data_IF_381542769957
#
_entry.id   IF_381542769957
#
_cell.length_a   1.000
_cell.length_b   1.000
_cell.length_c   1.000
_cell.angle_alpha   90.00
_cell.angle_beta   90.00
_cell.angle_gamma   90.00
#
_symmetry.space_group_name_H-M   'P 1'
#
loop_
_entity.id
_entity.type
_entity.pdbx_description
1 polymer ?
#
# COMPACT_ATOMS: atom_id res chain seq x y z
N UNK A 1 1.69 -10.55 -24.28
CA UNK A 1 2.06 -9.79 -23.62
C UNK A 1 2.46 -10.11 -22.32
N UNK A 2 3.88 -9.76 -21.60
CA UNK A 2 3.53 -9.99 -20.42
C UNK A 2 2.77 -9.05 -19.51
N UNK A 3 1.74 -9.98 -18.51
CA UNK A 3 1.12 -9.53 -17.44
C UNK A 3 1.84 -8.18 -16.61
N UNK A 4 1.26 -7.17 -16.24
CA UNK A 4 1.82 -5.32 -16.31
C UNK A 4 1.27 -5.44 -14.90
N UNK A 5 0.08 -5.98 -14.64
CA UNK A 5 -0.69 -5.68 -13.91
C UNK A 5 -2.24 -6.65 -13.30
N UNK A 6 -2.37 -7.15 -12.17
CA UNK A 6 -3.43 -7.96 -12.08
C UNK A 6 -4.23 -7.31 -10.53
N UNK A 7 -5.26 -8.18 -10.20
CA UNK A 7 -6.32 -7.87 -9.59
C UNK A 7 -5.53 -8.64 -8.66
N UNK A 8 -6.47 -8.45 -7.28
CA UNK A 8 -5.58 -9.28 -5.66
C UNK A 8 -6.73 -8.94 -4.97
N UNK A 9 -6.37 -10.31 -4.04
CA UNK A 9 -7.37 -9.94 -2.94
C UNK A 9 -7.22 -9.35 -1.43
N UNK A 10 -7.39 -8.06 -1.35
CA UNK A 10 -6.66 -6.72 -0.61
C UNK A 10 -7.56 -7.14 0.31
N UNK A 11 -6.29 -7.00 1.55
CA UNK A 11 -6.31 -6.90 3.04
C UNK A 11 -6.63 -5.39 3.30
N UNK A 12 -8.40 -5.13 3.98
CA UNK A 12 -8.33 -3.82 3.59
C UNK A 12 -8.69 -3.12 5.05
N UNK A 13 -8.87 -2.62 5.97
CA UNK A 13 -10.24 -1.97 6.97
C UNK A 13 -11.18 -2.18 6.86
N UNK A 14 -11.68 -3.24 7.69
CA UNK A 14 -12.78 -3.50 7.92
C UNK A 14 -14.08 -1.82 8.01
N UNK A 15 -15.66 -2.25 7.30
CA UNK A 15 -16.21 -1.38 6.79
C UNK A 15 -16.34 -0.32 8.36
N UNK A 16 -16.10 0.66 8.82
CA UNK A 16 -16.31 1.81 9.15
C UNK A 16 -14.60 1.78 10.13
N UNK A 17 -13.64 0.68 9.95
CA UNK A 17 -12.44 0.91 10.88
C UNK A 17 -11.84 1.59 10.32
N UNK A 18 -11.49 2.26 9.47
CA UNK A 18 -10.11 2.72 8.50
C UNK A 18 -10.00 4.07 9.34
N UNK A 19 -10.64 4.78 10.08
CA UNK A 19 -10.17 5.82 10.67
C UNK A 19 -9.22 5.07 12.24
N UNK A 20 -9.45 4.02 12.50
CA UNK A 20 -8.51 3.34 13.43
C UNK A 20 -7.31 3.02 13.30
N UNK A 21 -6.98 2.43 11.70
CA UNK A 21 -6.04 1.81 11.41
C UNK A 21 -5.66 2.81 10.74
N UNK A 22 -5.76 3.82 10.11
CA UNK A 22 -5.11 4.67 9.31
C UNK A 22 -3.78 5.45 10.14
N UNK A 23 -2.75 5.68 9.69
CA UNK A 23 -1.54 5.92 9.89
C UNK A 23 -0.58 7.04 9.14
N UNK A 24 0.24 7.69 9.31
CA UNK A 24 1.30 8.79 8.21
C UNK A 24 1.95 7.69 7.60
N UNK A 25 2.85 7.82 6.85
CA UNK A 25 4.24 7.09 6.39
C UNK A 25 5.03 7.20 7.78
N UNK A 26 6.07 5.84 7.41
CA UNK A 26 6.62 5.19 8.53
C UNK A 26 8.13 5.76 8.49
N UNK A 27 8.24 6.53 7.42
CA UNK A 27 9.74 7.49 7.00
C UNK A 27 9.60 9.12 7.24
N UNK A 28 8.57 9.15 7.85
CA UNK A 28 7.84 10.67 8.20
C UNK A 28 7.79 11.13 9.82
N UNK A 29 8.13 9.88 10.55
CA UNK A 29 7.93 10.12 12.07
C UNK A 29 9.38 9.25 12.53
N UNK A 30 9.55 10.06 13.64
CA UNK A 30 10.06 9.13 14.81
C UNK A 30 9.72 8.27 15.39
N UNK A 31 10.27 7.22 16.05
CA UNK A 31 9.65 6.55 17.03
C UNK A 31 8.96 6.80 18.45
N UNK A 32 9.20 8.08 18.73
CA UNK A 32 9.47 9.09 19.71
C UNK A 32 7.88 9.48 19.44
N UNK A 33 7.59 10.30 18.27
CA UNK A 33 6.56 10.93 17.55
C UNK A 33 5.31 9.36 17.43
N UNK A 34 5.75 8.49 17.02
CA UNK A 34 4.63 7.24 16.68
C UNK A 34 4.65 7.16 17.51
N UNK A 35 5.21 7.01 18.96
CA UNK A 35 4.79 6.19 20.57
C UNK A 35 3.43 7.18 20.47
N UNK A 36 3.83 8.14 20.55
CA UNK A 36 2.56 9.86 21.22
C UNK A 36 1.64 9.28 20.11
N UNK A 37 1.62 9.28 18.82
CA UNK A 37 0.58 9.36 18.06
C UNK A 37 -0.41 7.86 18.03
N UNK A 38 0.23 6.69 18.36
CA UNK A 38 -0.31 5.49 18.49
C UNK A 38 -1.06 5.08 19.85
N UNK A 39 -0.25 6.28 20.83
CA UNK A 39 -0.83 6.05 22.50
C UNK A 39 -2.50 6.16 22.10
N UNK A 40 -3.40 5.22 22.98
CA UNK A 40 -4.83 5.07 22.86
C UNK A 40 -5.47 4.63 21.66
N UNK A 41 -4.87 4.10 20.61
CA UNK A 41 -5.23 3.81 19.44
C UNK A 41 -4.71 2.53 18.85
N UNK A 42 -5.08 1.37 19.76
CA UNK A 42 -4.65 -0.19 19.73
C UNK A 42 -4.65 -0.93 18.15
N UNK A 43 -5.48 -0.07 17.15
CA UNK A 43 -5.46 -0.50 16.12
C UNK A 43 -4.76 0.44 15.13
N UNK A 44 -3.87 1.60 15.43
CA UNK A 44 -3.53 2.61 14.40
C UNK A 44 -2.10 1.01 14.35
N UNK A 45 -2.40 1.84 12.05
CA UNK A 45 -1.24 1.08 11.49
C UNK A 45 0.39 1.29 11.77
N UNK A 46 0.53 2.22 12.62
CA UNK A 46 1.81 2.35 13.20
C UNK A 46 2.38 0.89 14.11
N UNK A 47 1.37 0.51 14.92
CA UNK A 47 2.07 -0.97 15.68
C UNK A 47 2.68 -2.07 14.52
N UNK A 48 2.62 -1.81 13.37
CA UNK A 48 2.84 -2.92 12.16
C UNK A 48 3.89 -2.14 11.13
N UNK A 49 3.63 -0.91 10.90
CA UNK A 49 4.66 -0.26 10.08
C UNK A 49 6.29 0.82 10.95
N UNK A 50 5.90 1.04 12.48
CA UNK A 50 6.76 1.52 13.27
C UNK A 50 6.72 0.14 14.60
N UNK A 51 6.57 -0.81 14.50
CA UNK A 51 6.31 -1.65 15.14
C UNK A 51 7.32 -1.97 16.76
N UNK A 52 8.74 -0.84 16.59
CA UNK A 52 9.21 -0.80 17.41
C UNK A 52 8.74 0.06 18.80
N UNK A 53 7.66 0.92 18.63
CA UNK A 53 6.84 1.39 19.32
C UNK A 53 6.46 1.20 20.39
N UNK A 54 6.54 -0.10 20.04
CA UNK A 54 5.78 -1.34 21.30
C UNK A 54 6.98 -2.01 22.57
N UNK A 55 8.26 -1.78 21.62
CA UNK A 55 9.25 -2.54 22.62
C UNK A 55 10.27 -1.08 23.19
N UNK A 56 11.51 -2.11 23.82
CA UNK A 56 11.77 -0.88 24.71
C UNK A 56 12.76 0.01 24.28
N UNK A 57 12.89 1.25 24.91
CA UNK A 57 12.90 2.13 24.12
C UNK A 57 14.60 2.45 23.06
N UNK A 58 15.60 1.41 23.77
CA UNK A 58 16.92 1.77 23.50
C UNK A 58 17.70 0.53 22.16
N UNK A 59 16.32 -0.50 22.17
CA UNK A 59 16.14 -1.57 20.85
C UNK A 59 16.74 -1.35 19.63
N UNK A 60 17.38 -1.53 19.06
CA UNK A 60 17.56 -1.38 17.73
C UNK A 60 16.14 -1.80 17.08
N UNK A 61 15.86 -0.44 15.86
CA UNK A 61 14.76 -0.81 15.35
C UNK A 61 14.78 -1.73 14.12
N UNK A 62 16.01 -2.33 13.80
CA UNK A 62 16.44 -3.41 12.93
C UNK A 62 16.67 -4.54 13.65
N UNK A 63 16.17 -5.03 14.96
CA UNK A 63 16.64 -6.44 15.55
C UNK A 63 15.45 -7.35 15.11
N UNK A 64 15.60 -8.69 15.22
CA UNK A 64 14.39 -9.55 14.90
C UNK A 64 13.35 -9.59 15.63
N UNK A 65 13.15 -8.94 16.58
CA UNK A 65 12.19 -8.91 18.06
C UNK A 65 11.26 -7.84 17.11
N UNK A 66 12.16 -6.78 16.57
CA UNK A 66 10.80 -6.11 15.97
C UNK A 66 9.86 -6.60 15.03
N UNK A 67 10.29 -7.49 13.86
CA UNK A 67 10.01 -7.64 12.82
C UNK A 67 8.41 -8.71 13.05
N UNK A 68 9.02 -9.56 14.37
CA UNK A 68 8.01 -10.23 14.95
C UNK A 68 6.98 -9.59 15.90
N UNK A 69 6.99 -8.45 16.50
CA UNK A 69 6.12 -7.57 17.13
C UNK A 69 5.12 -6.90 16.01
N UNK A 70 5.75 -6.96 14.46
CA UNK A 70 5.03 -6.38 13.39
C UNK A 70 3.81 -7.61 12.86
N UNK A 71 4.61 -8.44 12.76
CA UNK A 71 3.54 -9.87 12.54
C UNK A 71 2.81 -10.08 13.76
N UNK A 72 3.34 -10.13 14.87
CA UNK A 72 1.33 -10.80 15.58
C UNK A 72 0.75 -9.46 15.71
N UNK A 73 1.17 -8.55 15.79
CA UNK A 73 -0.10 -6.99 15.62
C UNK A 73 -0.55 -7.35 13.90
N UNK A 74 -0.16 -8.10 13.18
CA UNK A 74 -0.52 -7.62 12.15
C UNK A 74 -1.56 -9.32 12.22
N UNK A 75 -1.05 -10.08 12.42
CA UNK A 75 -2.21 -11.35 12.81
C UNK A 75 -3.14 -10.74 13.96
N UNK A 76 -2.67 -10.60 14.90
CA UNK A 76 -4.29 -9.62 15.90
C UNK A 76 -5.33 -8.76 14.90
N UNK A 77 -4.85 -8.03 14.16
CA UNK A 77 -5.68 -6.94 13.51
C UNK A 77 -6.58 -7.95 12.37
N UNK A 78 -6.28 -8.98 11.96
CA UNK A 78 -7.14 -9.76 10.94
C UNK A 78 -7.71 -10.47 11.68
N UNK A 79 -7.15 -11.44 13.22
CA UNK A 79 -7.79 -12.18 14.02
C UNK A 79 -8.99 -11.36 14.50
N UNK A 80 -9.11 -10.33 14.92
CA UNK A 80 -9.80 -9.02 15.53
C UNK A 80 -10.97 -8.87 14.35
N UNK A 81 -10.93 -8.98 13.33
CA UNK A 81 -11.63 -8.53 11.86
C UNK A 81 -11.33 -6.89 11.67
N UNK A 82 -10.24 -6.65 12.07
CA UNK A 82 -9.90 -4.96 11.76
C UNK A 82 -9.46 -4.56 10.79
N UNK A 83 -9.16 -6.01 10.13
CA UNK A 83 -8.88 -6.14 8.69
C UNK A 83 -8.89 -7.13 8.19
N UNK A 84 -10.12 -6.73 6.84
CA UNK A 84 -10.53 -8.21 6.33
C UNK A 84 -10.50 -8.33 4.59
N UNK A 85 -9.61 -9.32 4.34
CA UNK A 85 -9.62 -10.01 3.08
C UNK A 85 -10.82 -10.11 1.96
N UNK A 86 -10.89 -9.30 1.01
CA UNK A 86 -11.47 -9.34 -0.25
C UNK A 86 -11.66 -10.83 -0.44
N UNK A 87 -13.30 -11.63 -0.59
CA UNK A 87 -13.39 -12.84 -1.17
C UNK A 87 -13.01 -13.35 -2.19
N UNK A 88 -12.64 -12.23 -3.61
CA UNK A 88 -11.91 -12.28 -4.66
C UNK A 88 -10.92 -11.40 -4.66
N UNK A 89 -10.32 -12.06 -5.85
CA UNK A 89 -9.37 -10.71 -6.36
C UNK A 89 -9.69 -9.68 -7.02
N UNK A 90 -9.95 -8.51 -6.87
CA UNK A 90 -10.31 -7.30 -6.74
C UNK A 90 -9.59 -5.91 -7.98
N UNK A 91 -9.32 -5.04 -8.70
CA UNK A 91 -8.67 -4.04 -8.43
C UNK A 91 -9.73 -2.69 -7.24
N UNK A 92 -9.21 -1.64 -7.01
CA UNK A 92 -9.70 -0.64 -6.06
C UNK A 92 -9.62 0.62 -7.04
N UNK A 93 -10.05 1.45 -6.63
CA UNK A 93 -10.16 3.06 -7.24
C UNK A 93 -9.42 3.31 -6.02
N UNK A 94 -8.72 4.30 -5.97
CA UNK A 94 -8.12 5.12 -4.19
C UNK A 94 -7.89 6.38 -4.69
N UNK A 95 -8.65 7.65 -4.11
CA UNK A 95 -8.79 8.99 -4.32
C UNK A 95 -8.11 9.78 -2.95
N UNK A 96 -7.07 10.41 -3.37
CA UNK A 96 -6.64 11.40 -2.65
C UNK A 96 -7.47 12.98 -2.77
N UNK A 97 -8.03 13.40 -1.67
CA UNK A 97 -8.38 15.01 -1.63
C UNK A 97 -7.52 15.92 -0.82
N UNK A 98 -6.67 16.82 -1.27
CA UNK A 98 -6.40 17.79 -0.17
C UNK A 98 -6.13 18.98 -0.49
N UNK A 99 -7.70 20.11 -0.06
CA UNK A 99 -8.23 20.95 0.14
C UNK A 99 -8.76 20.92 -1.48
N UNK A 100 -8.65 21.83 -2.64
CA UNK A 100 -8.86 21.89 -3.82
C UNK A 100 -8.03 20.84 -4.89
N UNK A 101 -7.14 19.97 -4.92
CA UNK A 101 -6.51 18.47 -4.92
C UNK A 101 -7.10 17.73 -5.12
N UNK A 102 -7.90 17.08 -6.14
CA UNK A 102 -8.03 15.07 -6.35
C UNK A 102 -7.02 14.88 -7.11
N UNK A 103 -6.69 13.42 -6.76
CA UNK A 103 -5.87 12.27 -7.56
C UNK A 103 -7.04 11.13 -7.34
N UNK A 104 -7.14 10.25 -8.42
CA UNK A 104 -7.24 9.11 -8.68
C UNK A 104 -6.78 7.74 -8.76
N UNK A 105 -6.64 7.22 -8.52
CA UNK A 105 -5.52 5.98 -9.08
C UNK A 105 -5.88 4.63 -8.93
N UNK A 106 -5.56 3.80 -9.85
CA UNK A 106 -6.04 2.16 -9.30
C UNK A 106 -4.95 1.82 -8.15
N UNK A 107 -5.40 0.68 -7.80
CA UNK A 107 -4.55 -0.06 -6.63
C UNK A 107 -4.27 -0.94 -7.48
N UNK A 108 -3.44 -1.81 -7.78
CA UNK A 108 -3.01 -3.22 -8.41
C UNK A 108 -2.02 -3.96 -7.79
N UNK A 109 -1.62 -5.21 -7.89
CA UNK A 109 -0.79 -5.76 -8.32
C UNK A 109 0.37 -5.77 -9.25
N UNK A 110 1.56 -5.00 -9.14
CA UNK A 110 2.20 -5.11 -10.46
C UNK A 110 3.51 -6.05 -10.15
N UNK A 111 3.58 -6.71 -11.85
CA UNK A 111 4.45 -7.42 -11.68
C UNK A 111 5.80 -7.18 -12.03
N UNK A 112 6.56 -8.31 -11.01
CA UNK A 112 8.36 -7.97 -10.61
C UNK A 112 8.89 -8.57 -12.11
N UNK A 113 8.54 -9.35 -12.89
CA UNK A 113 9.35 -9.57 -14.22
C UNK A 113 8.92 -8.40 -14.93
N UNK A 114 8.22 -7.74 -14.52
CA UNK A 114 7.86 -6.11 -15.39
C UNK A 114 8.67 -5.12 -14.46
N UNK A 115 9.36 -5.28 -13.86
CA UNK A 115 10.14 -4.54 -12.68
C UNK A 115 11.74 -5.17 -13.17
N UNK A 116 11.95 -5.76 -13.08
CA UNK A 116 13.49 -6.94 -13.95
C UNK A 116 13.48 -6.28 -15.17
N UNK A 117 12.44 -6.37 -16.35
CA UNK A 117 12.74 -6.55 -17.86
C UNK A 117 12.26 -5.08 -18.00
N UNK A 118 12.72 -4.05 -16.87
CA UNK A 118 12.41 -2.72 -16.85
C UNK A 118 11.40 -2.04 -17.43
N UNK A 119 10.05 -3.01 -17.67
CA UNK A 119 8.91 -2.77 -18.33
C UNK A 119 8.10 -1.69 -17.06
N UNK A 120 8.60 -1.87 -15.94
CA UNK A 120 8.25 -1.02 -14.89
C UNK A 120 9.71 -0.17 -14.77
N UNK A 121 9.79 1.30 -14.87
CA UNK A 121 10.74 2.05 -14.75
C UNK A 121 11.18 2.36 -13.89
N UNK A 122 12.69 2.44 -13.30
CA UNK A 122 13.15 3.10 -12.62
C UNK A 122 13.85 4.29 -13.13
N UNK A 123 14.00 5.30 -12.22
CA UNK A 123 15.06 6.63 -12.36
C UNK A 123 16.23 6.74 -11.45
N UNK A 124 15.73 6.07 -10.23
CA UNK A 124 16.47 6.36 -8.91
C UNK A 124 17.14 4.93 -8.44
N UNK A 125 18.70 4.81 -8.05
CA UNK A 125 19.29 3.57 -7.27
C UNK A 125 18.54 3.70 -5.85
N UNK A 126 18.26 2.52 -5.53
CA UNK A 126 18.11 2.21 -4.02
C UNK A 126 19.45 2.16 -3.17
N UNK A 127 19.21 1.95 -1.67
CA UNK A 127 20.82 1.74 -0.84
C UNK A 127 20.20 0.27 0.04
N UNK A 128 21.43 -0.56 -0.10
CA UNK A 128 21.11 -1.82 0.58
C UNK A 128 20.42 -1.91 2.04
N UNK A 129 20.76 -1.36 3.01
CA UNK A 129 20.05 -0.96 4.05
C UNK A 129 18.44 -0.91 4.05
N UNK A 130 18.06 0.23 3.34
CA UNK A 130 16.90 0.08 3.15
C UNK A 130 16.27 -0.87 2.75
N UNK A 131 16.51 -1.86 1.56
CA UNK A 131 16.26 -2.91 1.23
C UNK A 131 16.16 -3.84 1.75
N UNK A 132 16.99 -3.98 2.56
CA UNK A 132 17.12 -5.35 3.78
C UNK A 132 15.91 -5.35 4.77
N UNK A 133 15.78 -3.40 5.21
CA UNK A 133 15.05 -3.52 6.61
C UNK A 133 13.33 -4.12 5.65
N UNK A 134 12.75 -3.59 4.22
CA UNK A 134 12.48 -3.90 3.84
C UNK A 134 11.78 -4.94 3.56
N UNK A 135 12.56 -6.21 3.31
CA UNK A 135 12.73 -7.66 2.79
C UNK A 135 12.72 -8.09 4.22
N UNK A 136 12.85 -8.08 5.20
CA UNK A 136 12.52 -8.47 6.54
C UNK A 136 11.40 -8.21 6.86
N UNK A 137 10.33 -7.20 6.73
CA UNK A 137 9.15 -6.38 6.78
C UNK A 137 8.30 -7.37 5.85
N UNK A 138 8.84 -8.01 4.62
CA UNK A 138 7.75 -8.64 3.95
C UNK A 138 7.73 -9.82 4.04
N UNK A 139 8.83 -10.27 4.42
CA UNK A 139 8.76 -11.83 4.95
C UNK A 139 7.75 -11.82 5.88
N UNK A 140 8.61 -11.20 7.15
CA UNK A 140 7.89 -11.64 8.83
C UNK A 140 6.15 -11.34 8.26
N UNK A 141 6.03 -10.30 7.40
CA UNK A 141 4.56 -10.16 7.18
C UNK A 141 3.84 -11.32 6.70
N UNK A 142 4.69 -11.80 5.33
CA UNK A 142 4.16 -12.28 3.96
C UNK A 142 3.05 -11.56 3.54
N UNK A 143 3.12 -10.03 3.47
CA UNK A 143 2.29 -9.39 3.10
C UNK A 143 3.09 -7.48 2.38
N UNK A 144 2.59 -7.03 1.32
CA UNK A 144 3.17 -5.57 1.35
C UNK A 144 2.41 -4.57 2.01
N UNK A 145 3.02 -3.85 3.05
CA UNK A 145 2.50 -2.76 3.98
C UNK A 145 3.01 -1.73 3.42
N UNK A 146 3.41 -1.82 2.39
CA UNK A 146 3.58 0.28 1.61
C UNK A 146 3.69 0.22 0.18
N UNK A 147 2.22 1.03 -0.34
CA UNK A 147 2.00 1.02 -1.68
C UNK A 147 3.21 1.72 -2.09
N UNK A 148 3.70 1.48 -4.24
CA UNK A 148 4.61 1.81 -4.81
C UNK A 148 3.73 2.90 -5.37
N UNK A 149 4.44 4.20 -5.49
CA UNK A 149 3.33 4.76 -6.33
C UNK A 149 3.52 4.85 -8.20
N UNK A 150 2.86 4.46 -8.71
CA UNK A 150 3.36 3.96 -10.25
C UNK A 150 2.65 5.28 -11.19
N UNK A 151 3.44 5.83 -12.15
CA UNK A 151 3.07 6.73 -12.73
C UNK A 151 3.00 5.92 -13.95
N UNK A 152 1.71 6.78 -15.10
CA UNK A 152 1.68 5.88 -16.59
C UNK A 152 1.77 6.92 -17.30
N UNK A 153 1.55 7.20 -18.93
CA UNK A 153 0.85 8.10 -19.66
C UNK A 153 0.05 8.22 -19.86
N UNK A 154 -0.32 9.77 -20.20
CA UNK A 154 -2.03 9.83 -20.00
C UNK A 154 -2.32 9.03 -21.30
N UNK A 155 -3.72 8.02 -20.52
CA UNK A 155 -4.26 7.28 -21.11
C UNK A 155 -5.96 7.57 -20.79
N UNK A 156 -6.63 8.23 -21.65
CA UNK A 156 -8.31 8.17 -21.25
C UNK A 156 -8.96 7.10 -20.62
N UNK A 157 -8.89 6.26 -21.87
CA UNK A 157 -9.25 4.87 -21.42
C UNK A 157 -9.18 3.81 -20.02
N UNK A 158 -8.05 4.76 -19.62
CA UNK A 158 -7.24 4.07 -18.52
C UNK A 158 -8.09 4.86 -17.13
N UNK A 159 -8.36 6.09 -17.53
CA UNK A 159 -8.81 7.36 -16.31
C UNK A 159 -10.13 6.93 -16.48
N UNK A 160 -10.89 6.75 -17.59
CA UNK A 160 -12.48 6.79 -17.32
C UNK A 160 -12.86 5.15 -16.66
N UNK A 161 -12.17 4.06 -16.96
CA UNK A 161 -12.50 2.87 -16.13
C UNK A 161 -11.77 3.03 -14.63
N UNK A 162 -11.12 3.85 -14.32
CA UNK A 162 -11.08 4.04 -13.25
C UNK A 162 -11.99 4.82 -12.16
N UNK A 163 -12.23 6.10 -12.95
CA UNK A 163 -13.84 6.92 -12.72
C UNK A 163 -14.80 6.28 -12.43
N UNK A 164 -15.30 5.20 -13.33
CA UNK A 164 -16.09 4.38 -13.22
C UNK A 164 -16.41 3.80 -12.13
N UNK A 165 -15.03 3.22 -11.35
CA UNK A 165 -14.97 2.16 -10.21
C UNK A 165 -15.02 3.31 -9.01
N UNK A 166 -14.84 4.52 -9.22
CA UNK A 166 -14.64 5.37 -8.19
C UNK A 166 -15.85 6.16 -8.45
N UNK A 167 -17.55 5.49 -8.55
CA UNK A 167 -18.48 5.75 -8.12
C UNK A 167 -19.37 5.49 -7.15
N UNK A 168 -20.32 5.94 -6.58
CA UNK A 168 -21.27 5.31 -5.13
C UNK A 168 -20.58 5.26 -4.37
N UNK A 169 -20.55 4.59 -3.33
CA UNK A 169 -20.46 4.58 -1.79
C UNK A 169 -19.27 4.00 -1.68
N UNK A 170 -17.85 4.56 -1.58
CA UNK A 170 -16.53 4.14 -1.07
C UNK A 170 -16.92 2.99 0.19
N UNK A 171 -15.88 1.98 0.08
CA UNK A 171 -15.51 0.90 0.89
C UNK A 171 -15.10 1.10 2.03
N UNK A 172 -14.34 2.12 2.20
CA UNK A 172 -13.72 2.76 2.90
C UNK A 172 -13.31 4.67 2.86
N UNK A 173 -13.67 5.38 3.57
CA UNK A 173 -14.02 6.69 3.83
C UNK A 173 -13.18 7.62 4.95
N UNK A 174 -11.77 8.43 4.76
CA UNK A 174 -11.37 8.62 5.85
C UNK A 174 -10.33 9.95 5.82
N UNK A 175 -10.61 10.86 6.83
CA UNK A 175 -10.18 12.41 6.77
C UNK A 175 -9.13 12.00 7.89
N UNK A 176 -7.33 12.17 7.30
CA UNK A 176 -6.13 12.02 8.35
C UNK A 176 -6.00 13.44 8.18
N UNK A 177 -5.56 14.36 9.41
CA UNK A 177 -4.89 15.32 9.11
C UNK A 177 -3.56 15.42 10.06
N UNK A 178 -2.89 16.17 9.52
CA UNK A 178 -1.40 16.13 9.30
C UNK A 178 -0.50 17.50 9.33
N UNK A 179 0.33 17.74 9.07
CA UNK A 179 0.91 19.18 10.08
C UNK A 179 1.01 20.05 8.84
N UNK A 180 0.25 19.33 7.64
CA UNK A 180 0.27 20.15 6.17
C UNK A 180 -1.22 20.18 5.86
N UNK A 181 -2.06 19.21 6.28
CA UNK A 181 -3.52 19.80 6.02
C UNK A 181 -4.48 18.55 6.49
N UNK A 182 -5.69 18.50 5.83
CA UNK A 182 -6.04 16.88 5.98
C UNK A 182 -6.44 16.93 4.64
N UNK A 183 -5.94 14.98 4.53
CA UNK A 183 -6.13 14.85 3.23
C UNK A 183 -7.34 13.54 3.72
N UNK A 184 -8.31 13.98 2.65
CA UNK A 184 -9.30 12.54 2.84
C UNK A 184 -9.05 11.06 1.95
N UNK A 185 -9.28 10.80 1.91
CA UNK A 185 -8.58 8.69 1.66
C UNK A 185 -9.63 8.45 1.68
N UNK A 186 -10.44 8.22 -0.06
CA UNK A 186 -11.43 6.85 -0.05
C UNK A 186 -11.03 6.00 -1.19
N UNK A 187 -11.37 4.64 -0.84
CA UNK A 187 -10.98 3.78 -1.37
C UNK A 187 -12.70 3.03 -1.99
N UNK A 188 -12.65 2.58 -3.08
CA UNK A 188 -13.72 1.78 -4.03
C UNK A 188 -13.61 0.49 -4.48
N UNK A 189 -13.92 -0.47 -4.78
CA UNK A 189 -13.57 -1.90 -4.75
C UNK A 189 -14.82 -2.44 -5.51
N UNK A 190 -13.57 -2.76 -7.15
CA UNK A 190 -14.06 -3.32 -8.29
C UNK A 190 -13.70 -5.04 -8.32
N UNK A 191 -15.06 -5.44 -8.64
CA UNK A 191 -15.15 -7.03 -8.27
C UNK A 191 -15.95 -7.44 -9.55
N UNK A 192 -16.00 -6.59 -10.72
CA UNK A 192 -16.93 -7.21 -11.77
C UNK A 192 -16.01 -7.62 -12.71
N UNK A 193 -16.03 -8.91 -13.39
CA UNK A 193 -15.40 -9.49 -14.12
C UNK A 193 -14.99 -8.90 -15.61
N UNK A 194 -15.89 -7.77 -16.09
CA UNK A 194 -15.71 -7.31 -17.40
C UNK A 194 -14.87 -5.89 -17.28
N UNK A 195 -15.19 -5.18 -15.53
CA UNK A 195 -14.28 -4.05 -15.63
C UNK A 195 -12.73 -4.41 -15.17
N UNK A 196 -12.82 -5.88 -14.70
CA UNK A 196 -11.36 -6.20 -14.18
C UNK A 196 -10.23 -6.71 -15.66
N UNK A 197 -11.23 -7.13 -16.05
CA UNK A 197 -10.83 -7.61 -17.36
C UNK A 197 -10.46 -6.62 -18.71
N UNK A 198 -11.40 -5.66 -18.29
CA UNK A 198 -11.23 -4.27 -19.22
C UNK A 198 -9.72 -4.08 -18.92
N UNK A 199 -9.45 -3.46 -17.47
CA UNK A 199 -7.94 -2.84 -16.58
C UNK A 199 -7.53 -3.54 -16.98
N UNK A 200 -7.00 -5.06 -16.81
CA UNK A 200 -6.37 -5.41 -17.26
C UNK A 200 -5.62 -5.65 -18.41
N UNK A 201 -6.38 -5.50 -19.44
CA UNK A 201 -6.05 -5.32 -20.97
C UNK A 201 -5.83 -3.94 -21.58
N UNK A 202 -6.39 -2.51 -21.03
CA UNK A 202 -6.21 -1.27 -20.85
C UNK A 202 -4.29 -1.15 -20.64
N UNK A 203 -4.26 -1.81 -19.13
CA UNK A 203 -2.62 -1.40 -18.40
C UNK A 203 -1.82 -2.40 -19.09
N UNK A 204 -2.22 -3.93 -19.79
CA UNK A 204 -1.56 -4.42 -20.17
C UNK A 204 -0.74 -4.40 -21.79
N UNK A 205 -1.79 -3.53 -22.09
CA UNK A 205 -1.56 -2.90 -23.66
C UNK A 205 -0.36 -1.45 -23.52
N UNK A 206 0.33 -1.09 -22.15
CA UNK A 206 1.03 -0.03 -21.87
C UNK A 206 2.29 -0.27 -22.10
N UNK A 207 3.20 0.51 -23.22
CA UNK A 207 4.72 0.39 -23.30
C UNK A 207 5.68 0.27 -21.69
N UNK A 208 5.00 1.14 -20.87
CA UNK A 208 5.86 0.80 -19.73
C UNK A 208 5.06 1.40 -18.40
N UNK A 209 5.11 1.42 -17.30
CA UNK A 209 4.95 2.60 -15.65
C UNK A 209 5.85 2.66 -15.48
N UNK A 210 6.46 3.93 -14.25
CA UNK A 210 7.23 4.75 -14.28
C UNK A 210 6.79 4.42 -12.97
N UNK A 211 8.11 4.47 -11.84
CA UNK A 211 8.11 4.43 -10.39
C UNK A 211 8.37 5.96 -10.20
N UNK A 212 7.41 6.54 -9.73
CA UNK A 212 6.91 7.98 -9.15
C UNK A 212 7.77 7.39 -7.38
N UNK A 213 7.24 7.01 -6.86
CA UNK A 213 7.71 6.51 -5.12
C UNK A 213 7.98 5.33 -5.35
N UNK A 214 8.63 4.76 -4.06
CA UNK A 214 8.82 3.78 -3.74
C UNK A 214 10.28 2.18 -4.27
N UNK A 215 11.14 2.77 -4.78
CA UNK A 215 11.90 2.02 -5.40
C UNK A 215 12.55 1.26 -4.27
N UNK A 216 12.73 1.43 -3.31
CA UNK A 216 13.36 0.54 -2.22
C UNK A 216 12.22 -0.45 -1.97
N UNK A 217 10.89 -0.49 -2.10
CA UNK A 217 9.46 -1.45 -1.96
C UNK A 217 10.00 -1.93 -3.13
N UNK A 218 9.74 -1.73 -4.39
CA UNK A 218 9.83 -2.37 -5.59
C UNK A 218 11.33 -3.35 -5.47
N UNK A 219 12.46 -2.52 -5.04
CA UNK A 219 13.90 -3.81 -4.98
C UNK A 219 13.99 -4.60 -3.95
N UNK A 220 12.79 -4.55 -2.76
CA UNK A 220 12.95 -5.37 -1.88
C UNK A 220 11.18 -6.84 -1.95
N UNK A 221 10.88 -5.93 -3.05
CA UNK A 221 9.84 -6.93 -3.77
C UNK A 221 10.65 -7.96 -4.56
N UNK A 222 11.29 -7.36 -5.57
CA UNK A 222 12.07 -8.32 -6.50
C UNK A 222 12.80 -9.32 -5.53
N UNK A 223 13.13 -8.77 -4.59
CA UNK A 223 14.48 -9.62 -3.70
C UNK A 223 13.85 -10.97 -3.33
N UNK A 224 12.73 -10.51 -2.65
CA UNK A 224 11.69 -11.71 -2.05
C UNK A 224 11.49 -12.80 -2.98
N UNK A 225 10.84 -12.11 -4.03
CA UNK A 225 10.69 -13.08 -5.29
C UNK A 225 11.66 -14.14 -5.82
N UNK A 226 12.78 -13.53 -5.56
CA UNK A 226 14.23 -14.21 -6.09
C UNK A 226 14.35 -15.22 -5.28
N UNK A 227 14.13 -15.29 -3.93
CA UNK A 227 14.46 -16.11 -3.08
C UNK A 227 14.06 -17.38 -3.06
#
# INVERSE_FOLDING_TARGET
MSVLVRPFRGLRPAPDRAAEVAAPPYDVLSSAEARVRAAGKPWSFLHISKPEIDLAEDLDPHEPAVYAQAAEYFARMIEAGILTRDAAPCYYAYRLTMGAHVQTGLVAAAAVACYDSNRIRKHEFTRPDKEDDRVRQIEALAAQTGPVLLAYPAAQGADELIAAIAQGEPAADVAVADAYGTVRHQIWVCSDAARIDAITRCFDGMTALYIADGHHRSAAAARVAAA
#
